data_IF_258646418868
#
_entry.id   IF_258646418868
#
_cell.length_a   1.000
_cell.length_b   1.000
_cell.length_c   1.000
_cell.angle_alpha   90.00
_cell.angle_beta   90.00
_cell.angle_gamma   90.00
#
_symmetry.space_group_name_H-M   'P 1'
#
loop_
_entity.id
_entity.type
_entity.pdbx_description
1 polymer ?
#
# COMPACT_ATOMS: atom_id res chain seq x y z
N UNK A 1 18.76 -32.41 -46.45
CA UNK A 1 19.85 -31.80 -46.02
C UNK A 1 19.38 -30.60 -44.81
N UNK A 2 18.90 -30.47 -43.35
CA UNK A 2 17.61 -29.84 -43.13
C UNK A 2 18.63 -28.77 -41.61
N UNK A 3 19.83 -28.28 -42.59
CA UNK A 3 19.74 -27.36 -41.75
C UNK A 3 19.91 -25.97 -41.66
N UNK A 4 18.56 -25.41 -41.79
CA UNK A 4 18.19 -23.88 -42.31
C UNK A 4 17.04 -23.93 -41.42
N UNK A 5 16.31 -24.78 -40.42
CA UNK A 5 15.35 -25.15 -39.76
C UNK A 5 15.57 -24.82 -38.43
N UNK A 6 17.03 -25.47 -38.05
CA UNK A 6 17.42 -25.53 -36.73
C UNK A 6 18.15 -23.83 -36.21
N UNK A 7 18.76 -23.29 -37.15
CA UNK A 7 19.05 -21.83 -36.68
C UNK A 7 18.08 -21.18 -36.14
N UNK A 8 17.16 -20.31 -36.93
CA UNK A 8 16.28 -19.85 -37.06
C UNK A 8 15.49 -20.05 -35.53
N UNK A 9 15.35 -21.17 -35.10
CA UNK A 9 14.58 -21.73 -33.44
C UNK A 9 15.82 -21.00 -32.44
N UNK A 10 16.94 -21.36 -32.48
CA UNK A 10 17.75 -21.21 -32.11
C UNK A 10 17.94 -19.18 -31.79
N UNK A 11 17.57 -18.49 -32.97
CA UNK A 11 17.89 -16.95 -32.67
C UNK A 11 16.85 -16.47 -32.16
N UNK A 12 15.47 -17.46 -32.03
CA UNK A 12 14.25 -16.98 -31.33
C UNK A 12 14.11 -17.42 -30.06
N UNK A 13 14.70 -18.48 -29.49
CA UNK A 13 14.97 -18.46 -28.52
C UNK A 13 15.95 -17.61 -27.49
N UNK A 14 16.92 -17.06 -27.71
CA UNK A 14 17.96 -16.60 -27.42
C UNK A 14 17.70 -15.10 -27.25
N UNK A 15 16.47 -14.58 -27.88
CA UNK A 15 15.53 -12.67 -27.73
C UNK A 15 14.57 -13.45 -26.69
N UNK A 16 13.82 -14.02 -25.94
CA UNK A 16 12.93 -14.50 -24.95
C UNK A 16 13.46 -13.67 -23.73
N UNK A 17 14.46 -13.98 -23.08
CA UNK A 17 14.12 -13.32 -22.04
C UNK A 17 14.27 -11.24 -21.73
N UNK A 18 14.57 -11.47 -22.78
CA UNK A 18 14.45 -9.77 -22.78
C UNK A 18 12.82 -8.91 -22.55
N UNK A 19 12.00 -9.65 -22.81
CA UNK A 19 10.57 -9.25 -22.64
C UNK A 19 10.34 -9.81 -21.25
N UNK A 20 10.84 -10.18 -20.31
CA UNK A 20 10.86 -10.25 -19.52
C UNK A 20 10.70 -8.76 -18.11
N UNK A 21 9.47 -8.14 -18.49
CA UNK A 21 9.37 -6.65 -17.27
C UNK A 21 9.42 -7.60 -16.17
N UNK A 22 9.85 -6.49 -15.46
CA UNK A 22 9.99 -6.95 -13.66
C UNK A 22 8.74 -6.99 -13.12
N UNK A 23 7.97 -8.48 -12.72
CA UNK A 23 6.75 -8.05 -12.20
C UNK A 23 6.41 -7.45 -10.83
N UNK A 24 6.01 -6.01 -11.03
CA UNK A 24 5.89 -5.07 -9.85
C UNK A 24 5.50 -5.66 -8.61
N UNK A 25 5.93 -6.34 -7.62
CA UNK A 25 5.17 -7.06 -6.56
C UNK A 25 4.56 -6.19 -5.61
N UNK A 26 3.79 -5.57 -5.93
CA UNK A 26 2.52 -4.85 -5.25
C UNK A 26 1.83 -5.94 -4.78
N UNK A 27 0.93 -5.35 -3.19
CA UNK A 27 -0.14 -5.87 -3.23
C UNK A 27 -1.28 -5.54 -4.03
N UNK A 28 -2.63 -6.74 -4.09
CA UNK A 28 -3.60 -5.80 -4.64
C UNK A 28 -4.32 -5.03 -3.53
N UNK A 29 -4.82 -3.99 -5.14
CA UNK A 29 -5.38 -2.62 -3.48
C UNK A 29 -6.49 -3.29 -2.64
N UNK A 30 -7.16 -4.22 -3.01
CA UNK A 30 -8.25 -4.66 -1.17
C UNK A 30 -7.33 -4.97 -0.38
N UNK A 31 -6.41 -5.69 -0.80
CA UNK A 31 -5.79 -6.56 0.48
C UNK A 31 -4.63 -5.14 1.33
N UNK A 32 -4.59 -4.41 0.22
CA UNK A 32 -3.81 -3.36 1.11
C UNK A 32 -4.58 -2.30 1.97
N UNK A 33 -6.03 -1.70 1.23
CA UNK A 33 -6.75 -0.97 1.88
C UNK A 33 -7.25 -2.10 3.05
N UNK A 34 -7.94 -3.12 3.22
CA UNK A 34 -7.82 -4.21 3.99
C UNK A 34 -6.82 -3.86 5.15
N UNK A 35 -5.56 -3.66 5.71
CA UNK A 35 -4.46 -3.75 6.07
C UNK A 35 -4.81 -2.45 7.13
N UNK A 36 -4.71 -1.19 5.79
CA UNK A 36 -5.04 0.37 6.19
C UNK A 36 -6.25 0.73 7.08
N UNK A 37 -7.11 -0.41 6.78
CA UNK A 37 -8.29 -0.05 7.44
C UNK A 37 -8.63 -0.66 8.87
N UNK A 38 -7.50 -1.79 8.65
CA UNK A 38 -7.58 -2.57 10.21
C UNK A 38 -6.64 -1.56 10.87
N UNK A 39 -5.59 -1.03 10.81
CA UNK A 39 -4.73 0.28 10.94
C UNK A 39 -5.43 1.39 11.79
N UNK A 40 -6.62 2.12 10.98
CA UNK A 40 -7.16 3.11 11.28
C UNK A 40 -7.87 2.90 12.93
N UNK A 41 -8.49 1.63 12.20
CA UNK A 41 -9.71 0.95 13.32
C UNK A 41 -9.13 0.71 15.11
N UNK A 42 -7.37 0.50 14.63
CA UNK A 42 -6.83 -0.55 15.87
C UNK A 42 -6.23 1.29 16.72
N UNK A 43 -6.28 2.25 16.09
CA UNK A 43 -5.92 3.74 16.67
C UNK A 43 -7.19 4.02 17.14
N UNK A 44 -8.23 4.05 16.40
CA UNK A 44 -9.93 4.55 16.90
C UNK A 44 -9.86 3.71 18.69
N UNK A 45 -9.42 2.16 18.42
CA UNK A 45 -10.43 1.60 19.53
C UNK A 45 -9.30 1.99 20.54
N UNK A 46 -7.93 2.22 20.45
CA UNK A 46 -6.67 2.58 21.70
C UNK A 46 -7.06 4.13 22.59
N UNK A 47 -7.79 4.82 21.48
CA UNK A 47 -8.00 6.15 22.06
C UNK A 47 -9.33 6.46 23.08
N UNK A 48 -9.68 6.45 23.94
CA UNK A 48 -11.10 6.86 24.52
C UNK A 48 -12.08 7.66 24.21
N UNK A 49 -11.08 9.27 23.39
CA UNK A 49 -12.15 10.30 23.01
C UNK A 49 -12.17 9.85 21.88
N UNK A 50 -11.70 8.73 20.77
CA UNK A 50 -11.44 9.07 19.52
C UNK A 50 -12.89 7.92 19.47
N UNK A 51 -12.74 7.02 19.95
CA UNK A 51 -13.72 6.21 20.04
C UNK A 51 -14.98 6.98 20.43
N UNK A 52 -15.47 7.63 21.22
CA UNK A 52 -16.75 8.38 21.84
C UNK A 52 -17.13 9.24 21.22
N UNK A 53 -16.28 9.46 20.51
CA UNK A 53 -16.79 10.53 19.45
C UNK A 53 -16.38 10.48 17.86
N UNK A 54 -16.35 9.34 17.27
CA UNK A 54 -15.79 8.80 16.46
C UNK A 54 -17.19 9.37 15.58
N UNK A 55 -16.73 10.36 14.10
CA UNK A 55 -17.40 10.76 13.20
C UNK A 55 -17.33 10.49 11.65
N UNK A 56 -16.07 9.66 11.47
CA UNK A 56 -16.03 8.80 10.57
C UNK A 56 -14.26 8.31 10.16
N UNK A 57 -14.39 7.17 9.22
CA UNK A 57 -12.77 7.33 9.14
C UNK A 57 -13.05 7.04 7.81
N UNK A 58 -11.87 8.03 6.94
CA UNK A 58 -11.95 8.20 5.74
C UNK A 58 -10.62 7.27 4.95
N UNK A 59 -10.66 6.24 4.05
CA UNK A 59 -9.28 5.50 4.04
C UNK A 59 -8.76 6.21 2.52
N UNK A 60 -8.88 6.43 2.02
CA UNK A 60 -8.38 7.63 0.64
C UNK A 60 -7.61 8.52 0.79
N UNK A 61 -8.24 9.28 1.99
CA UNK A 61 -6.95 11.03 2.65
C UNK A 61 -6.34 10.28 3.96
N UNK A 62 -6.72 8.51 4.17
CA UNK A 62 -5.70 8.07 5.47
C UNK A 62 -6.32 9.08 6.83
N UNK A 63 -7.60 9.47 7.18
CA UNK A 63 -7.78 10.47 8.57
C UNK A 63 -8.73 9.53 8.77
N UNK A 64 -8.67 10.04 10.67
CA UNK A 64 -10.22 9.45 11.17
C UNK A 64 -10.04 11.32 11.44
N UNK A 65 -11.73 11.36 11.80
CA UNK A 65 -12.51 12.15 11.94
C UNK A 65 -13.24 12.16 13.06
N UNK A 66 -12.82 13.09 14.21
CA UNK A 66 -13.38 12.59 15.68
C UNK A 66 -14.12 13.95 15.92
N UNK A 67 -15.13 14.04 16.94
CA UNK A 67 -14.94 15.03 17.98
C UNK A 67 -14.82 16.73 17.47
N UNK A 68 -16.43 17.12 16.21
CA UNK A 68 -15.89 18.98 16.47
C UNK A 68 -14.60 19.35 15.96
N UNK A 69 -15.13 18.70 14.71
CA UNK A 69 -13.75 19.56 13.84
C UNK A 69 -11.95 18.55 14.20
N UNK A 70 -11.84 17.85 14.90
CA UNK A 70 -11.09 17.05 15.52
C UNK A 70 -10.42 16.50 14.37
N UNK A 71 -9.46 16.05 13.93
CA UNK A 71 -8.89 15.02 12.27
C UNK A 71 -7.75 14.33 13.44
N UNK A 72 -7.20 12.86 13.01
CA UNK A 72 -5.80 12.41 12.90
C UNK A 72 -5.56 11.85 11.34
N UNK A 73 -4.78 12.37 10.87
CA UNK A 73 -3.78 12.13 9.67
C UNK A 73 -2.84 10.53 10.06
N UNK A 74 -3.36 10.39 8.79
CA UNK A 74 -1.90 9.05 8.61
C UNK A 74 -1.17 8.90 7.96
N UNK A 75 0.47 8.28 7.55
CA UNK A 75 1.02 8.72 6.27
C UNK A 75 1.54 7.35 6.64
N UNK A 76 1.76 7.26 5.54
CA UNK A 76 3.08 6.16 5.00
C UNK A 76 4.82 6.48 4.93
N UNK A 77 5.33 5.88 5.48
CA UNK A 77 7.07 6.16 5.35
C UNK A 77 7.34 5.29 3.66
N UNK A 78 7.94 6.14 2.70
CA UNK A 78 8.25 5.72 1.42
C UNK A 78 9.27 4.46 1.49
N UNK A 79 9.17 3.40 0.50
CA UNK A 79 9.95 2.56 0.30
C UNK A 79 11.43 2.90 -0.26
N UNK A 80 12.47 2.38 0.08
CA UNK A 80 13.70 2.89 -0.14
C UNK A 80 13.69 2.53 -1.59
N UNK A 81 14.96 3.33 -2.50
CA UNK A 81 14.63 3.95 -3.72
C UNK A 81 15.03 1.98 -4.11
N UNK A 82 14.86 1.15 -5.44
CA UNK A 82 14.71 -0.02 -5.73
C UNK A 82 14.30 -1.17 -5.17
N UNK A 83 13.60 -0.64 -3.99
CA UNK A 83 12.95 -1.58 -3.62
C UNK A 83 11.40 -1.59 -4.21
N UNK A 84 10.75 -2.72 -4.42
CA UNK A 84 9.56 -3.06 -4.76
C UNK A 84 8.72 -4.26 -3.71
N UNK A 85 7.71 -3.83 -3.34
CA UNK A 85 7.25 -4.73 -2.16
C UNK A 85 5.49 -4.22 -2.11
N UNK A 86 5.05 -4.54 -0.79
CA UNK A 86 4.10 -4.03 -0.24
C UNK A 86 4.48 -2.48 0.19
N UNK A 87 3.37 -2.08 0.13
CA UNK A 87 3.31 -1.05 0.75
C UNK A 87 3.68 -1.02 2.49
N UNK A 88 4.36 0.28 3.02
CA UNK A 88 4.86 0.42 4.59
C UNK A 88 3.23 0.45 5.28
N UNK A 89 3.39 -0.19 6.38
CA UNK A 89 1.70 0.24 7.11
C UNK A 89 1.99 1.97 7.61
N UNK A 90 0.14 1.93 7.94
CA UNK A 90 0.23 3.40 8.09
C UNK A 90 0.44 3.79 9.55
N UNK A 91 1.50 4.83 9.77
CA UNK A 91 1.45 5.38 11.26
C UNK A 91 0.85 6.90 11.28
N UNK A 92 0.41 6.96 12.64
CA UNK A 92 0.18 8.26 13.02
C UNK A 92 1.02 9.51 12.48
N UNK A 93 0.74 10.57 11.92
CA UNK A 93 1.44 11.04 11.21
C UNK A 93 0.92 12.51 12.49
N UNK A 94 0.06 13.12 12.85
CA UNK A 94 -0.58 13.98 13.35
C UNK A 94 -2.40 14.40 14.06
N UNK A 95 -2.46 14.78 14.99
CA UNK A 95 -3.42 14.89 15.41
C UNK A 95 -3.70 16.36 15.80
N UNK A 96 -5.05 17.40 15.69
CA UNK A 96 -4.97 18.58 15.91
C UNK A 96 -5.71 18.89 17.12
N UNK A 97 -6.16 17.54 17.56
CA UNK A 97 -6.90 17.11 19.08
C UNK A 97 -6.66 16.47 19.75
N UNK A 98 -6.72 16.46 21.14
CA UNK A 98 -6.45 15.38 22.48
C UNK A 98 -7.02 14.73 21.91
N UNK A 99 -6.55 13.02 22.25
CA UNK A 99 -7.01 11.72 21.65
C UNK A 99 -7.27 10.98 22.89
N UNK A 100 -7.29 11.31 23.98
CA UNK A 100 -7.78 10.98 24.90
C UNK A 100 -7.89 11.95 26.13
#
# INVERSE_FOLDING_TARGET
>A
MNIGRERLVFGLLLCLPLLASPARAALPPQYQNAKDLDALVAFVKAHHRVIASLEGIDLSEQRVRFGNGCEARFERAPLPPGMVGPARPLTLQSANCPLD
#
